data_IF_510975794889
#
_entry.id   IF_510975794889
#
_cell.length_a   1.000
_cell.length_b   1.000
_cell.length_c   1.000
_cell.angle_alpha   90.00
_cell.angle_beta   90.00
_cell.angle_gamma   90.00
#
_symmetry.space_group_name_H-M   'P 1'
#
loop_
_entity.id
_entity.type
_entity.pdbx_description
1 polymer ?
#
# COMPACT_ATOMS: atom_id res chain seq x y z
N UNK A 1 -5.65 70.09 24.11
CA UNK A 1 -5.82 69.95 25.59
C UNK A 1 -6.66 68.86 25.55
N UNK A 2 -6.62 67.82 26.71
CA UNK A 2 -7.43 66.61 26.58
C UNK A 2 -6.80 65.37 26.14
N UNK A 3 -5.91 65.06 26.38
CA UNK A 3 -5.22 63.62 26.75
C UNK A 3 -6.12 62.89 27.77
N UNK A 4 -6.68 61.33 27.25
CA UNK A 4 -7.25 60.62 28.36
C UNK A 4 -6.41 59.24 27.82
N UNK A 5 -4.98 58.75 28.94
CA UNK A 5 -5.39 57.41 28.25
C UNK A 5 -4.35 56.71 30.24
N UNK A 6 -6.24 56.00 30.90
CA UNK A 6 -5.65 55.75 31.93
C UNK A 6 -4.42 54.33 31.85
N UNK A 7 -3.70 54.36 32.73
CA UNK A 7 -2.77 53.48 33.52
C UNK A 7 -3.54 52.84 34.43
N UNK A 8 -3.14 51.53 34.07
CA UNK A 8 -4.03 50.41 35.24
C UNK A 8 -2.74 49.52 35.50
N UNK A 9 -2.18 49.71 36.61
CA UNK A 9 -1.02 48.97 37.41
C UNK A 9 -2.01 48.30 38.11
N UNK A 10 -1.58 46.63 38.02
CA UNK A 10 -2.72 46.01 39.23
C UNK A 10 -1.41 44.79 39.00
N UNK A 11 -1.07 45.24 40.84
CA UNK A 11 -0.34 44.13 41.05
C UNK A 11 -0.50 43.12 41.93
N UNK A 12 0.17 41.49 42.34
CA UNK A 12 0.38 40.69 43.31
C UNK A 12 -1.03 39.68 42.57
N UNK A 13 -0.72 38.07 43.62
CA UNK A 13 0.51 37.99 44.17
C UNK A 13 -0.19 36.38 44.76
N UNK A 14 0.72 35.44 44.44
CA UNK A 14 0.78 33.92 45.22
C UNK A 14 0.29 32.96 44.76
N UNK A 15 1.65 32.11 45.17
CA UNK A 15 1.74 30.37 44.81
C UNK A 15 0.57 29.90 45.99
N UNK A 16 0.10 28.55 45.62
CA UNK A 16 -0.51 27.41 45.82
C UNK A 16 -0.18 25.95 44.95
N UNK A 17 0.27 25.39 45.98
CA UNK A 17 0.27 23.89 46.40
C UNK A 17 -1.11 23.46 46.08
N UNK A 18 -1.45 22.17 45.72
CA UNK A 18 -2.51 21.34 46.16
C UNK A 18 -3.16 20.85 45.05
N UNK A 19 -2.99 19.12 44.44
CA UNK A 19 -4.33 18.42 43.83
C UNK A 19 -5.44 18.43 44.37
N UNK A 20 -6.61 18.72 43.80
CA UNK A 20 -7.93 18.15 44.19
C UNK A 20 -8.19 17.60 42.70
N UNK A 21 -8.78 16.39 42.64
CA UNK A 21 -9.03 15.35 41.88
C UNK A 21 -10.54 15.54 41.60
N UNK A 22 -11.22 16.55 41.86
CA UNK A 22 -12.79 17.09 42.12
C UNK A 22 -12.48 18.59 40.80
N UNK A 23 -13.69 18.46 39.96
CA UNK A 23 -13.89 19.17 39.03
C UNK A 23 -12.61 19.57 38.21
N UNK A 24 -12.15 18.34 37.18
CA UNK A 24 -12.40 18.66 35.97
C UNK A 24 -13.64 19.15 35.16
N UNK A 25 -13.65 20.58 35.24
CA UNK A 25 -14.87 21.11 34.59
C UNK A 25 -14.52 21.12 33.35
N UNK A 26 -15.30 21.10 32.04
CA UNK A 26 -14.91 21.01 30.88
C UNK A 26 -14.34 22.38 30.06
N UNK A 27 -13.22 22.58 30.72
CA UNK A 27 -12.21 23.81 30.23
C UNK A 27 -12.52 23.91 28.48
N UNK A 28 -13.25 24.38 27.74
CA UNK A 28 -12.82 24.75 26.31
C UNK A 28 -11.61 25.34 26.10
N UNK A 29 -11.12 25.21 25.25
CA UNK A 29 -9.30 25.41 24.68
C UNK A 29 -8.48 25.75 25.50
N UNK A 30 -8.08 24.64 26.35
CA UNK A 30 -6.40 24.32 27.13
C UNK A 30 -5.63 23.79 25.69
N UNK A 31 -4.61 23.99 26.40
CA UNK A 31 -2.91 23.73 24.84
C UNK A 31 -3.25 22.26 24.62
N UNK A 32 -3.77 21.43 25.43
CA UNK A 32 -3.71 20.20 25.08
C UNK A 32 -5.02 19.81 24.06
N UNK A 33 -5.99 20.37 24.34
CA UNK A 33 -7.26 20.22 23.79
C UNK A 33 -7.70 21.15 22.62
N UNK A 34 -6.43 22.40 22.08
CA UNK A 34 -7.07 22.82 20.99
C UNK A 34 -6.88 22.25 19.65
N UNK A 35 -8.16 22.41 19.44
CA UNK A 35 -8.15 21.76 18.18
C UNK A 35 -7.26 22.99 17.04
N UNK A 36 -6.09 22.01 16.53
CA UNK A 36 -5.50 22.67 15.37
C UNK A 36 -7.15 23.14 13.99
N UNK A 37 -7.66 24.03 15.00
CA UNK A 37 -8.97 24.72 13.37
C UNK A 37 -7.79 25.25 12.63
N UNK A 38 -7.38 25.07 11.70
CA UNK A 38 -7.01 26.07 10.34
C UNK A 38 -7.62 27.15 10.40
N UNK A 39 -7.03 28.29 11.48
CA UNK A 39 -7.52 29.11 11.13
C UNK A 39 -8.03 30.18 10.37
N UNK A 40 -9.07 30.33 9.45
CA UNK A 40 -9.37 31.16 8.40
C UNK A 40 -8.84 32.65 9.28
N UNK A 41 -8.04 32.74 8.44
CA UNK A 41 -6.54 34.08 8.97
C UNK A 41 -7.92 35.41 8.37
N UNK A 42 -8.62 36.37 8.10
CA UNK A 42 -9.16 37.22 7.68
C UNK A 42 -8.14 37.81 6.47
N UNK A 43 -8.49 37.45 5.42
CA UNK A 43 -7.50 37.90 4.07
C UNK A 43 -7.19 36.76 3.29
N UNK A 44 -6.87 35.25 3.66
CA UNK A 44 -6.18 34.09 2.58
C UNK A 44 -7.71 33.25 2.05
N UNK A 45 -7.75 33.65 0.75
CA UNK A 45 -8.51 33.14 0.06
C UNK A 45 -8.18 31.65 0.38
N UNK A 46 -9.36 30.68 -0.22
CA UNK A 46 -9.19 29.31 0.00
C UNK A 46 -8.46 29.26 -1.40
N UNK A 47 -7.39 29.42 -1.86
CA UNK A 47 -6.67 28.72 -3.02
C UNK A 47 -5.87 27.53 -2.95
N UNK A 48 -6.30 26.42 -2.73
CA UNK A 48 -6.56 25.16 -3.50
C UNK A 48 -7.49 24.13 -3.35
N UNK A 49 -8.70 24.82 -4.02
CA UNK A 49 -9.26 24.11 -5.21
C UNK A 49 -8.97 23.94 -6.39
N UNK A 50 -8.54 22.67 -6.41
CA UNK A 50 -7.95 22.95 -8.51
C UNK A 50 -9.60 21.90 -8.83
N UNK A 51 -10.40 22.07 -8.76
CA UNK A 51 -11.68 21.52 -9.75
C UNK A 51 -11.47 21.48 -11.52
N UNK A 52 -11.02 19.99 -11.51
CA UNK A 52 -11.27 19.83 -13.34
C UNK A 52 -12.64 19.83 -13.54
N UNK A 53 -12.69 20.82 -15.14
CA UNK A 53 -14.14 21.05 -15.58
C UNK A 53 -14.81 19.25 -15.65
N UNK A 54 -16.54 20.34 -15.26
CA UNK A 54 -17.59 19.26 -15.09
C UNK A 54 -17.93 18.53 -13.46
N UNK A 55 -18.90 19.57 -13.54
CA UNK A 55 -20.08 18.91 -12.20
C UNK A 55 -19.62 18.92 -10.48
N UNK A 56 -20.41 19.87 -9.97
CA UNK A 56 -21.11 20.09 -8.48
C UNK A 56 -19.69 19.68 -7.38
N UNK A 57 -18.45 19.87 -7.79
CA UNK A 57 -17.25 19.90 -6.62
C UNK A 57 -17.52 20.56 -5.26
N UNK A 58 -18.36 20.02 -4.27
CA UNK A 58 -17.81 20.55 -2.98
C UNK A 58 -16.61 20.43 -2.76
N UNK A 59 -16.03 21.40 -2.24
CA UNK A 59 -14.23 21.44 -2.43
C UNK A 59 -14.17 20.87 -0.71
N UNK A 60 -13.77 19.54 -0.67
CA UNK A 60 -13.65 18.84 0.50
C UNK A 60 -12.60 19.09 1.12
N UNK A 61 -12.82 19.76 2.44
CA UNK A 61 -11.43 20.35 2.89
C UNK A 61 -9.91 19.08 2.50
N UNK A 62 -8.62 19.43 2.36
CA UNK A 62 -7.71 18.56 2.75
C UNK A 62 -7.74 17.55 3.95
N UNK A 63 -7.27 16.08 3.27
CA UNK A 63 -7.78 15.33 4.61
C UNK A 63 -6.54 15.91 5.36
N UNK A 64 -7.24 15.91 6.72
CA UNK A 64 -6.24 15.80 8.11
C UNK A 64 -5.29 14.97 8.33
N UNK A 65 -4.73 14.94 8.97
CA UNK A 65 -4.12 13.17 9.82
C UNK A 65 -4.83 12.66 10.19
N UNK A 66 -6.15 13.27 11.03
CA UNK A 66 -6.75 12.42 11.86
C UNK A 66 -7.63 11.96 10.64
N UNK A 67 -8.55 12.25 9.34
CA UNK A 67 -9.02 11.55 8.37
C UNK A 67 -8.08 11.00 7.70
N UNK A 68 -7.18 10.54 7.68
CA UNK A 68 -6.16 9.73 7.39
C UNK A 68 -5.90 8.37 8.19
N UNK A 69 -5.98 8.68 9.14
CA UNK A 69 -5.66 7.45 10.66
C UNK A 69 -7.34 6.87 10.72
N UNK A 70 -8.20 7.78 10.50
CA UNK A 70 -9.44 7.08 10.08
C UNK A 70 -9.76 6.27 9.19
N UNK A 71 -9.40 6.43 8.03
CA UNK A 71 -9.29 5.90 6.40
C UNK A 71 -8.60 4.53 6.72
N UNK A 72 -7.10 5.04 7.15
CA UNK A 72 -6.44 3.67 7.46
C UNK A 72 -7.04 2.46 9.13
N UNK A 73 -7.72 2.89 9.67
CA UNK A 73 -8.13 2.18 10.50
C UNK A 73 -9.49 1.22 9.53
N UNK A 74 -10.24 1.92 9.04
CA UNK A 74 -11.28 1.43 8.39
C UNK A 74 -10.69 0.39 7.24
N UNK A 75 -9.82 0.75 6.66
CA UNK A 75 -9.22 -0.19 5.43
C UNK A 75 -8.48 -1.17 6.27
N UNK A 76 -7.83 -1.24 7.65
CA UNK A 76 -7.26 -2.51 8.35
C UNK A 76 -8.85 -3.34 8.58
N UNK A 77 -9.83 -3.00 9.48
CA UNK A 77 -10.94 -3.08 9.65
C UNK A 77 -11.74 -4.20 8.69
N UNK A 78 -11.93 -3.58 7.88
CA UNK A 78 -12.36 -4.21 6.33
C UNK A 78 -11.32 -5.49 6.15
N UNK A 79 -10.04 -5.35 5.56
CA UNK A 79 -9.07 -6.40 5.68
C UNK A 79 -9.30 -7.50 6.52
N UNK A 80 -8.94 -7.27 7.87
CA UNK A 80 -9.55 -8.06 8.74
C UNK A 80 -11.19 -9.06 8.24
N UNK A 81 -11.89 -8.23 8.26
CA UNK A 81 -13.30 -9.19 7.89
C UNK A 81 -13.10 -9.68 6.53
N UNK A 82 -12.38 -9.46 5.67
CA UNK A 82 -12.39 -9.99 4.03
C UNK A 82 -11.15 -11.55 4.59
N UNK A 83 -10.40 -11.30 5.43
CA UNK A 83 -9.44 -12.45 5.60
C UNK A 83 -10.33 -13.43 6.30
N UNK A 84 -10.81 -13.22 7.51
CA UNK A 84 -12.09 -14.10 7.91
C UNK A 84 -13.23 -14.71 7.22
N UNK A 85 -13.46 -13.81 6.45
CA UNK A 85 -14.10 -14.34 5.06
C UNK A 85 -13.77 -15.53 4.47
N UNK A 86 -12.57 -15.07 3.81
CA UNK A 86 -11.66 -16.19 2.81
C UNK A 86 -11.26 -17.34 3.27
N UNK A 87 -11.14 -17.03 5.17
CA UNK A 87 -10.87 -18.36 5.92
C UNK A 87 -12.32 -19.31 5.54
N UNK A 88 -12.84 -18.55 6.62
CA UNK A 88 -14.75 -19.20 6.10
C UNK A 88 -15.16 -19.94 4.83
N UNK A 89 -14.66 -19.13 3.51
CA UNK A 89 -14.96 -19.78 2.41
C UNK A 89 -13.82 -21.07 2.02
N UNK A 90 -12.92 -20.96 2.41
CA UNK A 90 -11.98 -22.04 2.53
C UNK A 90 -12.62 -23.07 3.17
N UNK A 91 -12.94 -23.03 4.75
CA UNK A 91 -13.21 -24.09 5.10
C UNK A 91 -14.50 -24.63 4.74
N UNK A 92 -15.55 -23.60 3.88
CA UNK A 92 -16.62 -24.49 3.40
C UNK A 92 -16.09 -25.30 2.39
N UNK A 93 -15.28 -24.85 1.09
CA UNK A 93 -14.34 -25.33 0.32
C UNK A 93 -14.34 -26.78 1.01
N UNK A 94 -13.61 -27.14 1.90
CA UNK A 94 -12.87 -28.17 2.63
C UNK A 94 -13.91 -29.10 2.75
N UNK A 95 -15.05 -28.55 3.65
CA UNK A 95 -15.98 -29.63 3.99
C UNK A 95 -16.77 -30.29 3.12
N UNK A 96 -17.20 -29.13 1.75
CA UNK A 96 -17.98 -29.99 0.62
C UNK A 96 -17.28 -30.45 -0.58
N UNK A 97 -15.51 -30.39 -0.18
CA UNK A 97 -14.63 -31.74 -0.74
C UNK A 97 -14.75 -33.06 -0.25
N UNK A 98 -14.79 -33.05 1.35
CA UNK A 98 -14.57 -34.15 2.29
C UNK A 98 -16.23 -34.89 1.81
N UNK A 99 -17.07 -34.13 2.27
CA UNK A 99 -18.52 -34.34 1.88
C UNK A 99 -18.86 -35.16 0.29
N UNK A 100 -18.52 -34.39 -0.30
CA UNK A 100 -18.01 -35.23 -1.75
C UNK A 100 -17.43 -36.58 -1.99
N UNK A 101 -16.30 -36.71 -1.97
CA UNK A 101 -15.47 -37.73 -0.97
C UNK A 101 -16.19 -38.74 -0.47
N UNK A 102 -17.02 -38.27 0.80
CA UNK A 102 -18.18 -39.70 1.35
C UNK A 102 -19.42 -39.69 1.19
N UNK A 103 -20.09 -39.10 -0.24
CA UNK A 103 -21.06 -39.13 -0.45
C UNK A 103 -22.14 -38.54 0.11
N UNK A 104 -21.85 -37.90 1.23
CA UNK A 104 -23.21 -37.14 1.59
C UNK A 104 -24.32 -36.56 1.48
N UNK A 105 -25.30 -37.60 1.41
CA UNK A 105 -26.35 -37.02 0.66
C UNK A 105 -27.41 -35.61 1.34
N UNK A 106 -26.89 -35.52 2.54
CA UNK A 106 -27.43 -34.57 3.18
C UNK A 106 -26.13 -33.21 3.43
N UNK A 107 -25.39 -33.00 2.92
CA UNK A 107 -24.68 -31.73 2.31
C UNK A 107 -24.78 -31.64 1.16
N UNK A 108 -25.30 -32.48 0.79
CA UNK A 108 -26.01 -32.37 -1.09
C UNK A 108 -27.53 -31.51 -0.86
N UNK A 109 -28.47 -31.95 -0.13
CA UNK A 109 -29.21 -31.70 -0.24
C UNK A 109 -29.48 -29.98 0.57
N UNK A 110 -28.67 -29.97 1.51
CA UNK A 110 -28.10 -28.42 1.81
C UNK A 110 -27.80 -27.48 1.19
N UNK A 111 -26.41 -27.65 0.14
CA UNK A 111 -25.95 -26.71 -0.89
C UNK A 111 -27.34 -26.79 -2.07
N UNK A 112 -28.09 -27.31 -2.15
CA UNK A 112 -29.08 -27.39 -3.45
C UNK A 112 -30.13 -26.10 -2.25
N UNK A 113 -30.77 -26.52 -0.89
CA UNK A 113 -31.63 -25.59 -0.46
C UNK A 113 -31.43 -24.09 -0.12
N UNK A 114 -29.91 -24.02 0.08
CA UNK A 114 -29.45 -23.03 0.43
C UNK A 114 -29.24 -21.80 -0.28
N UNK A 115 -30.16 -20.53 -0.50
CA UNK A 115 -30.31 -19.40 -1.18
C UNK A 115 -28.64 -18.96 -0.80
N UNK A 116 -28.60 -18.30 0.22
CA UNK A 116 -26.85 -18.09 -0.01
C UNK A 116 -25.56 -18.14 -0.41
N UNK A 117 -25.56 -19.75 -0.82
CA UNK A 117 -24.74 -20.31 -0.96
C UNK A 117 -24.72 -20.10 -2.92
N UNK A 118 -26.21 -20.45 -3.37
CA UNK A 118 -26.56 -20.28 -4.41
C UNK A 118 -26.18 -19.30 -5.07
N UNK A 119 -26.95 -17.84 -4.08
CA UNK A 119 -26.46 -16.41 -4.89
C UNK A 119 -24.84 -16.48 -4.89
N UNK A 120 -23.98 -17.26 -3.87
CA UNK A 120 -23.10 -17.05 -3.52
C UNK A 120 -22.23 -17.78 -4.88
N UNK A 121 -22.41 -18.85 -5.43
CA UNK A 121 -22.15 -19.36 -6.53
C UNK A 121 -22.09 -18.32 -8.06
N UNK A 122 -23.37 -18.40 -8.12
CA UNK A 122 -23.64 -17.22 -8.73
C UNK A 122 -22.53 -16.00 -9.23
N UNK A 123 -22.71 -14.93 -8.39
CA UNK A 123 -21.82 -14.24 -8.34
C UNK A 123 -20.19 -14.48 -8.44
N UNK A 124 -19.77 -15.14 -7.96
CA UNK A 124 -18.42 -16.08 -8.58
C UNK A 124 -18.37 -16.79 -9.86
N UNK A 125 -19.37 -16.21 -10.84
CA UNK A 125 -19.85 -17.15 -12.03
C UNK A 125 -19.22 -16.39 -12.95
N UNK A 126 -19.81 -14.86 -12.52
CA UNK A 126 -19.61 -13.37 -13.36
C UNK A 126 -18.26 -13.06 -13.03
N UNK A 127 -17.52 -13.49 -14.47
CA UNK A 127 -16.37 -12.98 -13.90
C UNK A 127 -15.79 -11.67 -13.51
N UNK A 128 -15.05 -11.74 -12.66
CA UNK A 128 -15.02 -10.72 -11.67
C UNK A 128 -14.74 -9.29 -11.78
N UNK A 129 -15.53 -8.14 -11.54
CA UNK A 129 -15.26 -6.80 -12.26
C UNK A 129 -14.28 -6.31 -11.25
N UNK A 130 -13.97 -7.14 -10.06
CA UNK A 130 -12.65 -7.16 -9.21
C UNK A 130 -11.67 -7.12 -9.91
N UNK A 131 -11.44 -8.46 -10.22
CA UNK A 131 -9.88 -8.95 -11.57
C UNK A 131 -9.51 -7.40 -12.42
N UNK A 132 -10.85 -6.60 -12.97
CA UNK A 132 -10.38 -5.71 -13.91
C UNK A 132 -9.71 -4.43 -13.14
N UNK A 133 -10.68 -3.82 -11.75
CA UNK A 133 -10.30 -3.41 -10.78
C UNK A 133 -8.84 -3.30 -10.27
N UNK A 134 -8.40 -4.16 -10.60
CA UNK A 134 -7.17 -4.70 -9.72
C UNK A 134 -6.13 -4.36 -10.79
N UNK A 135 -6.49 -5.42 -12.29
CA UNK A 135 -5.50 -5.14 -13.45
C UNK A 135 -5.38 -3.40 -13.93
N UNK A 136 -6.53 -2.76 -13.48
CA UNK A 136 -6.67 -1.28 -13.66
C UNK A 136 -5.13 -0.39 -12.59
N UNK A 137 -5.24 -1.02 -11.19
CA UNK A 137 -4.60 -0.54 -10.41
C UNK A 137 -3.29 -0.95 -10.44
N UNK A 138 -2.95 -1.76 -10.79
CA UNK A 138 -1.53 -2.34 -11.16
C UNK A 138 -1.06 -1.79 -12.24
N UNK A 139 -1.72 -1.22 -13.47
CA UNK A 139 -1.42 -1.09 -14.38
C UNK A 139 -1.02 0.61 -13.72
N UNK A 140 -1.73 0.96 -13.63
CA UNK A 140 -1.63 2.98 -13.33
C UNK A 140 -0.56 2.90 -12.07
N UNK A 141 -0.42 2.20 -11.22
CA UNK A 141 1.19 1.47 -10.03
C UNK A 141 2.08 1.77 -10.86
N UNK A 142 2.40 0.53 -11.81
CA UNK A 142 3.43 -0.01 -13.00
C UNK A 142 3.68 1.62 -13.92
N UNK A 143 2.41 2.14 -14.18
CA UNK A 143 3.04 3.74 -15.01
C UNK A 143 3.23 4.48 -14.20
N UNK A 144 3.38 4.61 -13.08
CA UNK A 144 3.89 5.13 -12.30
C UNK A 144 5.21 5.15 -11.70
N UNK A 145 5.87 4.24 -11.44
CA UNK A 145 6.72 3.57 -10.88
C UNK A 145 7.93 3.71 -12.14
N UNK A 146 7.42 3.38 -13.81
CA UNK A 146 7.81 3.85 -14.56
C UNK A 146 8.47 5.52 -15.10
N UNK A 147 6.91 6.16 -14.56
CA UNK A 147 7.79 7.56 -15.07
C UNK A 147 7.90 8.01 -13.87
N UNK A 148 8.18 7.29 -13.04
CA UNK A 148 9.21 7.54 -11.67
C UNK A 148 10.61 7.65 -11.74
N UNK A 149 10.80 5.86 -12.73
CA UNK A 149 12.27 6.11 -12.86
C UNK A 149 12.88 6.77 -13.96
N UNK A 150 12.18 7.15 -15.03
CA UNK A 150 12.25 7.62 -15.97
C UNK A 150 12.73 9.15 -15.70
N UNK A 151 12.14 9.95 -14.94
CA UNK A 151 11.97 10.93 -14.14
C UNK A 151 13.15 11.47 -13.48
N UNK A 152 13.51 10.20 -12.46
CA UNK A 152 15.06 10.05 -11.62
C UNK A 152 15.88 9.66 -12.24
N UNK A 153 16.27 8.80 -13.75
CA UNK A 153 17.09 8.69 -14.25
C UNK A 153 18.35 10.15 -14.88
N UNK A 154 17.40 10.71 -15.21
CA UNK A 154 17.77 11.89 -16.06
C UNK A 154 17.72 11.70 -17.64
N UNK A 155 17.54 12.84 -18.81
CA UNK A 155 17.52 12.75 -19.95
C UNK A 155 18.20 12.15 -20.63
N UNK A 156 18.54 10.65 -21.27
CA UNK A 156 19.30 9.93 -21.81
C UNK A 156 19.99 9.18 -21.66
N UNK A 157 19.89 8.82 -20.01
CA UNK A 157 20.50 8.05 -19.07
C UNK A 157 20.07 6.50 -19.10
N UNK A 158 20.55 5.27 -19.45
CA UNK A 158 20.05 3.69 -20.14
C UNK A 158 19.49 3.86 -18.32
N UNK A 159 18.55 2.87 -18.23
CA UNK A 159 17.70 2.72 -16.93
C UNK A 159 18.31 1.43 -16.76
N UNK A 160 19.16 1.44 -15.35
CA UNK A 160 19.41 1.00 -15.04
C UNK A 160 19.32 -0.12 -14.03
N UNK A 161 18.09 0.48 -13.38
CA UNK A 161 17.27 -0.72 -12.52
C UNK A 161 16.90 -1.24 -13.01
N UNK A 162 16.02 -1.23 -14.16
CA UNK A 162 15.21 -2.36 -14.86
C UNK A 162 16.18 -3.08 -15.78
N UNK A 163 17.19 -2.68 -15.91
CA UNK A 163 18.31 -3.67 -16.64
C UNK A 163 19.16 -4.40 -15.76
N UNK A 164 19.25 -4.35 -14.43
CA UNK A 164 20.01 -5.38 -13.64
C UNK A 164 18.03 -6.30 -12.97
N UNK A 165 16.88 -5.78 -12.63
CA UNK A 165 16.05 -6.81 -12.68
C UNK A 165 15.71 -7.28 -13.24
N UNK A 166 15.85 -7.10 -14.95
CA UNK A 166 15.58 -8.03 -16.10
C UNK A 166 17.17 -8.79 -16.31
N UNK A 167 18.53 -8.52 -15.75
CA UNK A 167 19.30 -9.54 -15.83
C UNK A 167 19.05 -10.56 -14.92
N UNK A 168 18.75 -10.04 -13.59
CA UNK A 168 18.81 -10.98 -12.35
C UNK A 168 17.50 -11.76 -12.88
N UNK A 169 16.10 -11.44 -13.56
CA UNK A 169 15.23 -12.22 -13.95
C UNK A 169 15.75 -13.95 -14.74
N UNK A 170 16.57 -13.11 -15.67
CA UNK A 170 17.26 -13.81 -16.42
C UNK A 170 18.33 -15.06 -16.21
N UNK A 171 19.41 -14.67 -15.29
CA UNK A 171 20.08 -15.14 -14.87
C UNK A 171 19.91 -15.63 -13.38
N UNK A 172 18.28 -15.80 -13.02
CA UNK A 172 17.67 -16.48 -11.59
C UNK A 172 18.34 -17.82 -11.65
N UNK A 173 18.92 -18.65 -10.81
CA UNK A 173 19.46 -20.12 -10.59
C UNK A 173 18.20 -21.11 -10.57
N UNK A 174 16.85 -20.62 -10.83
CA UNK A 174 15.96 -21.13 -10.48
C UNK A 174 14.95 -21.33 -11.62
N UNK A 175 15.10 -21.43 -12.86
CA UNK A 175 14.65 -21.94 -14.07
C UNK A 175 14.62 -23.50 -13.86
N UNK A 176 13.77 -23.96 -13.90
CA UNK A 176 13.84 -25.30 -13.97
C UNK A 176 14.14 -25.92 -15.51
N UNK A 177 15.34 -25.53 -15.80
CA UNK A 177 15.82 -26.11 -16.75
C UNK A 177 16.88 -27.51 -16.47
N UNK A 178 16.62 -28.91 -16.69
CA UNK A 178 17.47 -29.98 -15.98
C UNK A 178 19.14 -29.76 -16.89
N UNK A 179 20.18 -29.57 -16.07
CA UNK A 179 21.39 -29.56 -17.23
C UNK A 179 20.95 -31.01 -17.78
N UNK A 180 21.34 -31.65 -18.57
CA UNK A 180 21.76 -32.98 -19.34
C UNK A 180 22.54 -33.26 -18.92
N UNK A 181 22.79 -34.56 -18.06
CA UNK A 181 24.35 -35.00 -17.47
C UNK A 181 25.44 -34.73 -18.58
N UNK A 182 26.26 -34.39 -18.79
CA UNK A 182 27.72 -34.12 -19.64
C UNK A 182 28.11 -35.48 -19.07
N UNK A 183 28.68 -36.46 -19.51
CA UNK A 183 29.28 -37.73 -19.34
C UNK A 183 30.88 -37.18 -19.32
N UNK A 184 31.33 -36.53 -18.42
CA UNK A 184 32.45 -35.89 -17.97
C UNK A 184 32.68 -35.95 -16.64
N UNK A 185 32.67 -36.66 -15.52
CA UNK A 185 32.28 -36.51 -14.14
C UNK A 185 34.16 -36.20 -13.89
N UNK A 186 34.64 -35.48 -13.32
CA UNK A 186 35.70 -34.79 -12.55
C UNK A 186 35.32 -34.17 -11.66
N UNK A 187 35.26 -34.22 -10.48
CA UNK A 187 35.46 -33.28 -9.41
C UNK A 187 35.86 -31.56 -8.99
N UNK A 188 35.49 -31.37 -8.01
CA UNK A 188 35.32 -30.00 -7.72
C UNK A 188 36.77 -29.09 -7.92
N UNK A 189 37.18 -28.65 -8.53
CA UNK A 189 38.68 -27.59 -8.05
C UNK A 189 37.99 -25.89 -8.91
N UNK A 190 37.99 -25.17 -7.91
CA UNK A 190 38.13 -23.89 -8.24
C UNK A 190 39.48 -23.64 -9.39
N UNK A 191 38.97 -23.53 -10.51
CA UNK A 191 39.78 -22.66 -11.69
C UNK A 191 39.13 -21.45 -12.29
N UNK A 192 39.46 -20.75 -11.63
CA UNK A 192 39.78 -18.95 -12.24
C UNK A 192 39.91 -19.52 -13.43
N UNK A 193 39.40 -19.35 -14.61
CA UNK A 193 39.97 -19.24 -16.26
C UNK A 193 40.60 -17.88 -16.29
N UNK A 194 41.25 -17.14 -16.03
CA UNK A 194 41.89 -16.17 -16.05
C UNK A 194 42.21 -16.54 -17.68
N UNK A 195 41.48 -15.78 -18.57
CA UNK A 195 42.58 -15.70 -20.46
C UNK A 195 43.08 -14.93 -20.28
N UNK A 196 44.60 -15.94 -20.59
CA UNK A 196 45.55 -15.14 -21.08
C UNK A 196 45.65 -15.09 -22.80
N UNK A 197 45.40 -13.52 -23.01
CA UNK A 197 45.71 -13.78 -24.27
C UNK A 197 46.89 -13.10 -24.91
N UNK A 198 47.71 -14.26 -25.47
CA UNK A 198 48.87 -13.80 -26.49
C UNK A 198 48.18 -12.93 -27.73
N UNK A 199 48.70 -11.67 -27.59
CA UNK A 199 48.76 -10.94 -29.23
C UNK A 199 49.71 -11.36 -30.48
N UNK A 200 49.74 -12.48 -30.86
CA UNK A 200 50.43 -12.47 -32.04
C UNK A 200 50.38 -11.16 -33.28
N UNK A 201 51.70 -11.01 -34.01
CA UNK A 201 51.28 -9.50 -34.57
C UNK A 201 50.97 -10.30 -36.00
N UNK A 202 51.02 -11.15 -36.31
CA UNK A 202 50.75 -11.93 -37.42
C UNK A 202 49.50 -12.11 -37.61
N UNK A 203 49.31 -12.81 -37.23
CA UNK A 203 47.99 -14.08 -37.32
C UNK A 203 47.04 -13.67 -35.76
N UNK A 204 45.79 -13.26 -35.89
CA UNK A 204 45.22 -12.39 -35.01
C UNK A 204 45.03 -13.37 -33.66
N UNK A 205 43.97 -13.10 -32.75
CA UNK A 205 43.79 -13.78 -31.34
C UNK A 205 43.38 -14.92 -31.58
N UNK A 206 43.58 -15.74 -31.53
CA UNK A 206 43.40 -17.54 -31.11
C UNK A 206 42.83 -17.65 -29.03
N UNK A 207 41.77 -18.43 -28.95
CA UNK A 207 41.03 -18.50 -27.34
C UNK A 207 42.08 -19.59 -26.74
#
# INVERSE_FOLDING_TARGET
>A
MNLYRRHISSSASMKGIGGSNADIAFRRNCLERRSLRLGRAPGTSPSRCMPTVHGTSWCRPPRTSIDLELDRQAQHARLLSLNDEISRLRQLKNTLEIAKETGDTDVAAWVLEDEEFQNLVKEAGDKTLDEKKVERRLKRASQKLYNLRKSKAGQGKPDIISFKEKMAFFTRPGVSVPVPPTKSSQDPKSTETRYQYTVDRVYGVEV
#
